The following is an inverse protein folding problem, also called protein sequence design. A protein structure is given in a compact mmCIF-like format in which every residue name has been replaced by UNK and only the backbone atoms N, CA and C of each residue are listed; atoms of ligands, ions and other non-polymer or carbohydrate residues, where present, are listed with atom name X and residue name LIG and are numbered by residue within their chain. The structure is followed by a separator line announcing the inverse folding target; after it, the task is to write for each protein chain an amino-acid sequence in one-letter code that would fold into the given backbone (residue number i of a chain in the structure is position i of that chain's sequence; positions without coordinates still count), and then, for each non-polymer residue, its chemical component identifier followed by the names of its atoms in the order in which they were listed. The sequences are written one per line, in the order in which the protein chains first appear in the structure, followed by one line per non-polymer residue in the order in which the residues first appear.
data_IF_193992636828
#
_entry.id   IF_193992636828
#
_cell.length_a   1.000
_cell.length_b   1.000
_cell.length_c   1.000
_cell.angle_alpha   90.00
_cell.angle_beta   90.00
_cell.angle_gamma   90.00
#
_symmetry.space_group_name_H-M   'P 1'
#
loop_
_entity.id
_entity.type
_entity.pdbx_description
1 polymer ?
#
# COMPACT_ATOMS: atom_id res chain seq x y z
N UNK A 1 -12.27 -7.62 13.57
CA UNK A 1 -12.76 -9.12 12.95
C UNK A 1 -11.29 -9.58 12.62
N UNK A 2 -11.57 -10.93 11.90
CA UNK A 2 -10.45 -11.84 11.95
C UNK A 2 -10.26 -12.10 10.23
N UNK A 3 -9.22 -11.36 9.69
CA UNK A 3 -9.26 -11.30 8.57
C UNK A 3 -9.08 -12.88 7.41
N UNK A 4 -8.20 -13.39 8.33
CA UNK A 4 -7.06 -14.51 7.85
C UNK A 4 -8.04 -15.54 7.74
N UNK A 5 -9.41 -15.76 8.48
CA UNK A 5 -10.48 -16.61 8.44
C UNK A 5 -11.11 -16.40 7.01
N UNK A 6 -11.21 -14.91 6.16
CA UNK A 6 -12.14 -15.20 5.00
C UNK A 6 -11.47 -15.70 3.35
N UNK A 7 -12.47 -15.89 2.74
CA UNK A 7 -12.23 -16.21 1.36
C UNK A 7 -11.50 -15.04 0.51
N UNK A 8 -10.63 -15.63 -0.39
CA UNK A 8 -10.29 -14.24 -1.00
C UNK A 8 -10.96 -13.24 -1.98
N UNK A 9 -12.25 -13.89 -2.09
CA UNK A 9 -13.34 -12.67 -3.11
C UNK A 9 -14.04 -12.03 -1.30
N UNK A 10 -13.78 -12.28 -0.65
CA UNK A 10 -14.69 -11.99 0.80
C UNK A 10 -13.43 -10.82 1.30
N UNK A 11 -12.05 -11.47 1.24
CA UNK A 11 -11.10 -10.25 1.43
C UNK A 11 -10.90 -9.02 0.63
N UNK A 12 -11.34 -9.33 -1.10
CA UNK A 12 -11.37 -8.19 -2.07
C UNK A 12 -12.37 -7.46 -1.70
N UNK A 13 -13.56 -7.98 -1.05
CA UNK A 13 -14.61 -7.11 -0.77
C UNK A 13 -14.57 -6.06 0.21
N UNK A 14 -14.25 -6.82 1.27
CA UNK A 14 -13.51 -6.46 2.22
C UNK A 14 -12.49 -5.16 2.32
N UNK A 15 -11.45 -5.12 1.63
CA UNK A 15 -10.05 -4.21 1.21
C UNK A 15 -11.10 -2.70 0.52
N UNK A 16 -11.86 -3.19 -0.60
CA UNK A 16 -12.72 -2.21 -1.17
C UNK A 16 -13.96 -1.66 -0.60
N UNK A 17 -14.53 -2.22 0.15
CA UNK A 17 -15.26 -1.60 1.33
C UNK A 17 -14.41 -0.63 2.23
N UNK A 18 -13.00 -1.23 2.91
CA UNK A 18 -12.16 -0.19 3.31
C UNK A 18 -11.70 0.94 2.39
N UNK A 19 -11.59 0.89 1.25
CA UNK A 19 -11.00 1.97 0.58
C UNK A 19 -12.26 3.28 0.12
N UNK A 20 -13.59 2.61 0.21
CA UNK A 20 -14.51 3.39 -0.30
C UNK A 20 -14.82 4.15 1.13
N UNK A 21 -15.01 3.80 2.19
CA UNK A 21 -15.06 4.52 3.35
C UNK A 21 -13.89 5.56 3.46
N UNK A 22 -12.91 5.12 3.87
CA UNK A 22 -11.58 5.84 4.20
C UNK A 22 -11.70 7.47 2.86
N UNK A 23 -11.85 6.57 1.56
CA UNK A 23 -12.11 7.66 0.60
C UNK A 23 -13.36 8.82 0.72
N UNK A 24 -14.36 8.44 1.38
CA UNK A 24 -15.38 9.21 2.09
C UNK A 24 -15.53 10.05 2.65
N UNK A 25 -14.83 9.45 4.19
CA UNK A 25 -14.39 9.88 5.37
C UNK A 25 -13.13 11.45 4.88
N UNK A 26 -12.29 10.95 3.76
CA UNK A 26 -11.09 11.98 3.39
C UNK A 26 -11.18 13.08 3.12
N UNK A 27 -12.85 12.96 2.37
CA UNK A 27 -13.84 13.92 1.54
C UNK A 27 -14.29 15.10 2.49
N UNK A 28 -14.73 14.67 3.65
CA UNK A 28 -14.97 15.21 4.77
C UNK A 28 -14.23 15.85 5.66
N UNK A 29 -12.99 15.27 5.86
CA UNK A 29 -11.80 15.41 6.88
C UNK A 29 -10.37 15.56 6.04
N UNK A 30 -10.12 16.73 5.62
CA UNK A 30 -8.63 16.62 4.52
C UNK A 30 -7.69 16.64 5.07
N UNK A 31 -7.91 16.18 6.76
CA UNK A 31 -6.20 16.47 7.60
C UNK A 31 -5.86 15.15 7.85
N UNK A 32 -4.70 14.23 6.86
CA UNK A 32 -4.46 12.69 6.80
C UNK A 32 -3.99 12.73 7.97
N UNK A 33 -3.08 13.70 8.45
CA UNK A 33 -2.51 13.07 9.55
C UNK A 33 -3.13 12.82 10.73
N UNK A 34 -3.82 13.61 10.91
CA UNK A 34 -5.27 13.72 12.15
C UNK A 34 -6.13 12.14 11.98
N UNK A 35 -6.51 12.31 10.76
CA UNK A 35 -7.36 10.84 10.16
C UNK A 35 -6.51 9.65 10.72
N UNK A 36 -5.07 9.42 10.31
CA UNK A 36 -4.16 8.12 10.70
C UNK A 36 -4.25 8.79 12.15
N UNK A 37 -4.07 9.21 13.13
CA UNK A 37 -4.01 9.51 14.89
C UNK A 37 -5.06 8.99 15.49
N UNK A 38 -6.26 9.05 14.61
CA UNK A 38 -7.44 9.30 15.38
C UNK A 38 -7.92 7.87 14.64
N UNK A 39 -7.95 7.18 13.36
CA UNK A 39 -9.13 5.67 13.28
C UNK A 39 -8.31 4.53 13.61
N UNK A 40 -9.10 3.73 13.98
CA UNK A 40 -9.21 2.42 14.39
C UNK A 40 -9.50 1.77 13.13
N UNK A 41 -9.63 2.29 11.91
CA UNK A 41 -9.90 1.32 10.96
C UNK A 41 -8.94 0.64 10.38
N UNK A 42 -7.51 0.40 10.30
CA UNK A 42 -6.49 0.00 9.83
C UNK A 42 -5.73 -1.26 10.82
N UNK A 43 -6.17 -0.99 12.29
CA UNK A 43 -6.04 -2.22 13.30
C UNK A 43 -5.98 -3.72 13.01
N UNK A 44 -7.12 -3.75 12.38
CA UNK A 44 -7.39 -5.33 12.04
C UNK A 44 -6.86 -6.02 10.68
N UNK A 45 -6.24 -4.58 9.68
CA UNK A 45 -5.30 -5.09 8.78
C UNK A 45 -3.83 -5.14 9.16
N UNK A 46 -3.12 -4.18 10.43
CA UNK A 46 -2.40 -4.35 10.93
C UNK A 46 -1.77 -5.68 11.34
N UNK A 47 -3.32 -5.95 11.80
CA UNK A 47 -2.40 -7.52 12.91
C UNK A 47 -2.64 -8.82 12.12
N UNK A 48 -2.80 -8.67 10.50
CA UNK A 48 -2.85 -9.59 9.80
C UNK A 48 -2.18 -9.30 8.77
N UNK A 49 -1.63 -8.01 8.16
CA UNK A 49 -0.79 -8.23 7.18
C UNK A 49 0.81 -7.87 7.79
N UNK A 50 1.65 -8.80 7.30
CA UNK A 50 3.37 -8.85 6.80
C UNK A 50 3.79 -7.08 7.03
N UNK A 51 4.73 -7.00 8.05
CA UNK A 51 5.23 -5.76 8.27
C UNK A 51 5.41 -4.77 7.10
N UNK A 52 6.30 -5.67 6.01
CA UNK A 52 6.67 -5.15 4.91
C UNK A 52 5.24 -4.38 3.87
N UNK A 53 4.55 -5.03 4.03
CA UNK A 53 2.87 -5.05 3.14
C UNK A 53 2.02 -3.82 4.00
N UNK A 54 2.48 -3.41 5.14
CA UNK A 54 1.37 -2.86 5.96
C UNK A 54 1.65 -1.03 4.96
N UNK A 55 2.98 -0.43 4.74
CA UNK A 55 3.15 0.59 4.32
C UNK A 55 2.36 1.02 2.93
N UNK A 56 2.75 -0.05 2.12
CA UNK A 56 2.11 -0.31 0.92
C UNK A 56 0.69 0.04 1.02
N UNK A 57 -0.38 -1.26 1.70
CA UNK A 57 -1.54 -0.75 1.99
C UNK A 57 -2.29 0.60 2.49
N UNK A 58 -1.41 0.97 3.15
CA UNK A 58 -1.63 2.44 3.97
C UNK A 58 -1.67 3.54 3.03
N UNK A 59 -0.84 3.35 2.35
CA UNK A 59 -0.56 4.30 0.59
C UNK A 59 -1.42 3.60 -0.19
N UNK A 60 -1.86 2.53 -0.66
CA UNK A 60 -3.05 2.08 -1.46
C UNK A 60 -4.09 2.75 -1.22
N UNK A 61 -4.43 2.64 0.35
CA UNK A 61 -6.09 2.95 1.01
C UNK A 61 -6.27 4.43 1.01
N UNK A 62 -5.15 4.81 1.11
CA UNK A 62 -5.14 6.78 1.31
C UNK A 62 -4.99 7.29 -0.01
N UNK A 63 -4.97 6.81 -0.96
CA UNK A 63 -4.66 7.43 -2.21
C UNK A 63 -6.12 6.77 -3.36
N UNK A 64 -6.67 5.81 -2.53
CA UNK A 64 -7.95 4.88 -3.22
C UNK A 64 -6.89 3.97 -4.77
N UNK A 65 -5.78 3.78 -4.77
CA UNK A 65 -4.90 2.63 -5.50
C UNK A 65 -5.44 1.24 -5.96
N UNK A 66 -6.85 1.86 -6.86
CA UNK A 66 -7.71 0.36 -7.18
C UNK A 66 -6.76 -1.05 -8.49
N UNK A 67 -5.44 -0.71 -8.28
CA UNK A 67 -4.60 -1.49 -9.41
C UNK A 67 -4.59 -2.98 -8.76
N UNK A 68 -5.29 -4.11 -9.81
CA UNK A 68 -5.33 -5.55 -9.32
C UNK A 68 -4.07 -5.92 -8.89
N UNK A 69 -3.19 -5.38 -9.15
CA UNK A 69 -1.93 -5.81 -8.98
C UNK A 69 -1.42 -6.28 -7.56
N UNK A 70 -1.71 -4.66 -6.87
CA UNK A 70 -1.72 -4.37 -5.32
C UNK A 70 -2.72 -4.82 -4.70
N UNK A 71 -4.12 -4.85 -5.38
CA UNK A 71 -5.04 -5.78 -4.40
C UNK A 71 -4.87 -7.50 -4.36
N UNK A 72 -4.47 -7.59 -5.00
CA UNK A 72 -4.26 -8.99 -4.86
C UNK A 72 -2.98 -9.60 -4.43
N UNK A 73 -1.73 -8.36 -4.34
CA UNK A 73 -0.21 -8.69 -3.43
C UNK A 73 -1.12 -8.95 -2.03
N UNK A 74 -1.79 -7.96 -1.73
CA UNK A 74 -2.11 -7.49 -0.23
C UNK A 74 -2.77 -8.48 0.30
N UNK A 75 -4.01 -8.89 -0.92
CA UNK A 75 -4.17 -10.20 -0.55
C UNK A 75 -4.19 -11.80 -0.21
N UNK A 76 -3.30 -11.64 -0.96
CA UNK A 76 -2.22 -12.43 -1.01
C UNK A 76 -0.71 -12.63 0.10
N UNK A 77 -0.71 -11.56 0.72
CA UNK A 77 0.19 -11.71 1.75
C UNK A 77 -0.74 -12.16 3.24
N UNK A 78 -2.06 -11.70 3.15
CA UNK A 78 -2.94 -12.23 4.46
C UNK A 78 -2.94 -13.77 4.02
N UNK A 79 -2.85 -14.64 3.14
CA UNK A 79 -2.83 -15.74 2.75
C UNK A 79 -1.92 -16.27 3.16
N UNK A 80 -0.73 -16.06 2.21
CA UNK A 80 0.88 -16.50 2.39
C UNK A 80 1.89 -15.89 3.25
N UNK A 81 1.94 -15.77 4.85
CA UNK A 81 2.60 -15.21 5.81
C UNK A 81 3.96 -15.13 5.67
N UNK A 82 4.46 -16.10 4.57
CA UNK A 82 5.99 -16.57 4.40
C UNK A 82 6.06 -16.32 3.02
N UNK A 83 5.69 -15.99 1.92
CA UNK A 83 6.12 -15.86 0.61
C UNK A 83 6.37 -14.85 -0.03
N UNK A 84 6.52 -13.76 0.47
CA UNK A 84 6.65 -11.91 -0.53
C UNK A 84 7.65 -11.45 -0.52
N UNK A 85 8.77 -11.94 0.73
CA UNK A 85 10.14 -11.06 1.13
C UNK A 85 11.26 -10.77 -0.07
N UNK A 86 11.28 -11.95 -0.74
CA UNK A 86 12.04 -11.68 -2.29
C UNK A 86 11.72 -11.04 -3.21
N UNK A 87 10.64 -11.19 -3.67
CA UNK A 87 10.49 -10.47 -5.31
C UNK A 87 10.27 -8.84 -5.42
N UNK A 88 9.89 -7.84 -4.39
CA UNK A 88 9.95 -6.49 -4.20
C UNK A 88 11.89 -5.70 -4.69
N UNK A 89 12.71 -6.90 -3.70
CA UNK A 89 14.23 -6.28 -3.83
C UNK A 89 14.79 -6.55 -4.57
N UNK A 90 14.16 -7.49 -5.72
CA UNK A 90 14.45 -7.95 -6.98
C UNK A 90 14.33 -7.34 -8.24
N UNK A 91 13.26 -6.20 -8.44
CA UNK A 91 13.15 -5.17 -8.86
C UNK A 91 14.68 -3.87 -9.58
N UNK A 92 15.69 -4.72 -10.44
CA UNK A 92 16.88 -3.99 -10.47
C UNK A 92 16.65 -2.95 -11.21
N UNK A 93 17.01 -1.71 -10.40
CA UNK A 93 16.52 0.14 -10.63
C UNK A 93 17.20 -0.30 -12.18
N UNK A 94 16.81 0.47 -13.14
CA UNK A 94 16.39 0.87 -14.61
C UNK A 94 17.85 1.57 -14.92
N UNK A 95 19.07 1.10 -15.17
CA UNK A 95 19.74 1.82 -15.35
C UNK A 95 20.00 3.13 -15.47
N UNK A 96 19.95 3.83 -14.63
CA UNK A 96 19.73 5.86 -14.93
C UNK A 96 20.86 6.00 -15.87
N UNK A 97 21.33 6.08 -16.97
CA UNK A 97 22.03 6.23 -17.97
C UNK A 97 22.72 7.63 -17.56
N UNK A 98 23.49 7.68 -16.22
CA UNK A 98 24.15 8.92 -15.86
C UNK A 98 24.76 9.34 -16.76
N UNK A 99 23.83 10.80 -17.98
CA UNK A 99 24.87 11.59 -18.61
C UNK A 99 26.01 12.62 -17.52
N UNK A 100 26.90 11.98 -17.35
CA UNK A 100 28.11 12.90 -16.47
C UNK A 100 28.54 14.07 -17.28
N UNK A 101 27.77 15.24 -17.48
CA UNK A 101 27.87 16.52 -17.52
C UNK A 101 28.22 17.36 -16.38
N UNK A 102 29.53 16.91 -15.66
CA UNK A 102 30.11 17.29 -14.77
C UNK A 102 30.96 18.47 -15.42
N UNK A 103 30.45 19.41 -15.65
CA UNK A 103 31.68 20.65 -16.19
C UNK A 103 30.63 22.03 -16.82
N UNK A 104 29.37 21.47 -17.50
CA UNK A 104 28.66 22.65 -18.08
C UNK A 104 27.74 23.49 -17.59
N UNK A 105 28.40 24.23 -16.86
CA UNK A 105 28.23 25.59 -16.19
C UNK A 105 27.83 26.31 -17.08
N UNK A 106 26.32 26.99 -17.02
CA UNK A 106 26.05 27.86 -18.19
C UNK A 106 26.38 28.96 -17.97
N UNK A 107 27.49 29.41 -17.64
CA UNK A 107 27.76 31.16 -17.45
C UNK A 107 29.26 31.45 -17.67
N UNK A 108 30.18 30.18 -18.19
CA UNK A 108 31.60 30.54 -18.46
C UNK A 108 31.79 30.87 -20.20
#
# INVERSE_FOLDING_TARGET
MNLSELDKKDLKSELLSLMENVSSLLKEQSDVDKFLDETDLFDDWERELPQAEYPIFIIAVLNNIRKDTIIDSLISSINNKDALGDSYLNAKPAKVKVRSHFGEHPFN
#
